data_IF_991486693633
#
_entry.id   IF_991486693633
#
_cell.length_a   1.000
_cell.length_b   1.000
_cell.length_c   1.000
_cell.angle_alpha   90.00
_cell.angle_beta   90.00
_cell.angle_gamma   90.00
#
_symmetry.space_group_name_H-M   'P 1'
#
loop_
_entity.id
_entity.type
_entity.pdbx_description
1 polymer ?
#
# COMPACT_ATOMS: atom_id res chain seq x y z
N UNK A 1 40.87 -37.21 -40.94
CA UNK A 1 40.92 -36.32 -40.85
C UNK A 1 39.62 -35.48 -40.41
N UNK A 2 39.81 -35.41 -38.89
CA UNK A 2 38.46 -34.49 -38.31
C UNK A 2 38.81 -33.24 -38.33
N UNK A 3 37.27 -32.72 -38.42
CA UNK A 3 37.35 -31.12 -38.86
C UNK A 3 37.31 -30.67 -37.07
N UNK A 4 38.13 -29.76 -36.44
CA UNK A 4 37.54 -29.13 -35.36
C UNK A 4 36.43 -28.42 -34.83
N UNK A 5 35.69 -29.19 -33.99
CA UNK A 5 34.33 -28.41 -34.00
C UNK A 5 34.09 -27.22 -33.13
N UNK A 6 33.36 -26.28 -33.89
CA UNK A 6 33.26 -25.03 -33.28
C UNK A 6 32.20 -25.23 -32.31
N UNK A 7 33.16 -25.36 -30.62
CA UNK A 7 31.89 -25.64 -29.57
C UNK A 7 31.59 -23.76 -29.20
N UNK A 8 30.51 -23.72 -29.16
CA UNK A 8 29.68 -22.81 -28.04
C UNK A 8 30.30 -21.49 -27.21
N UNK A 9 30.22 -20.38 -28.05
CA UNK A 9 30.32 -19.04 -27.62
C UNK A 9 29.57 -17.97 -26.89
N UNK A 10 28.38 -18.89 -27.26
CA UNK A 10 26.75 -18.40 -27.03
C UNK A 10 25.94 -18.23 -25.94
N UNK A 11 26.43 -19.17 -24.50
CA UNK A 11 26.18 -19.88 -23.52
C UNK A 11 26.52 -18.76 -22.65
N UNK A 12 27.72 -18.14 -22.31
CA UNK A 12 28.25 -17.49 -21.79
C UNK A 12 27.88 -16.11 -21.35
N UNK A 13 27.48 -15.75 -22.66
CA UNK A 13 27.07 -14.19 -22.61
C UNK A 13 25.56 -13.64 -21.68
N UNK A 14 24.78 -14.80 -21.43
CA UNK A 14 23.69 -14.90 -20.82
C UNK A 14 23.88 -14.92 -19.29
N UNK A 15 24.53 -15.42 -18.95
CA UNK A 15 25.47 -15.84 -17.29
C UNK A 15 25.97 -14.20 -16.84
N UNK A 16 26.29 -13.78 -17.47
CA UNK A 16 27.41 -12.45 -17.59
C UNK A 16 26.62 -11.77 -16.60
N UNK A 17 25.55 -11.50 -17.33
CA UNK A 17 24.46 -10.20 -17.00
C UNK A 17 23.80 -10.75 -15.43
N UNK A 18 23.15 -11.79 -15.48
CA UNK A 18 22.91 -12.33 -14.28
C UNK A 18 23.92 -12.24 -13.19
N UNK A 19 24.84 -12.57 -12.69
CA UNK A 19 26.34 -12.34 -12.15
C UNK A 19 26.07 -10.86 -12.07
N UNK A 20 26.46 -9.32 -12.91
CA UNK A 20 26.33 -8.21 -12.72
C UNK A 20 25.37 -7.79 -11.77
N UNK A 21 23.68 -8.67 -12.02
CA UNK A 21 22.94 -8.02 -11.34
C UNK A 21 23.00 -8.67 -9.80
N UNK A 22 23.80 -10.38 -9.55
CA UNK A 22 24.10 -10.84 -8.22
C UNK A 22 24.88 -9.88 -7.49
N UNK A 23 25.67 -9.55 -7.96
CA UNK A 23 26.96 -8.78 -7.47
C UNK A 23 26.35 -7.45 -6.78
N UNK A 24 25.84 -6.44 -7.82
CA UNK A 24 25.10 -5.30 -7.50
C UNK A 24 24.06 -5.25 -5.87
N UNK A 25 23.23 -5.84 -6.08
CA UNK A 25 22.45 -6.22 -5.21
C UNK A 25 23.09 -7.13 -3.88
N UNK A 26 23.93 -7.86 -4.10
CA UNK A 26 24.88 -8.13 -2.67
C UNK A 26 25.19 -7.06 -1.85
N UNK A 27 26.24 -6.08 -3.03
CA UNK A 27 26.63 -4.85 -2.55
C UNK A 27 25.18 -3.47 -2.16
N UNK A 28 24.46 -4.27 -2.04
CA UNK A 28 22.88 -3.16 -1.73
C UNK A 28 22.86 -1.07 -2.76
N UNK A 29 23.43 -2.05 -4.18
CA UNK A 29 23.00 -0.94 -5.14
C UNK A 29 21.95 -0.92 -5.57
N UNK A 30 21.45 0.36 -5.96
CA UNK A 30 20.56 0.49 -6.91
C UNK A 30 21.60 0.77 -8.49
N UNK A 31 20.48 0.85 -9.15
CA UNK A 31 21.08 1.00 -10.69
C UNK A 31 21.95 2.35 -11.16
N UNK A 32 21.16 2.78 -10.22
CA UNK A 32 21.72 4.47 -10.35
C UNK A 32 23.13 4.89 -9.33
N UNK A 33 23.25 4.44 -8.30
CA UNK A 33 24.20 4.27 -7.47
C UNK A 33 25.25 3.38 -8.29
N UNK A 34 25.05 2.25 -9.04
CA UNK A 34 26.12 1.80 -9.49
C UNK A 34 26.36 2.49 -11.04
N UNK A 35 25.44 2.83 -11.78
CA UNK A 35 25.83 3.97 -12.75
C UNK A 35 26.67 4.85 -12.64
N UNK A 36 26.35 5.37 -11.55
CA UNK A 36 27.71 6.83 -10.86
C UNK A 36 29.15 6.16 -10.66
N UNK A 37 28.87 4.54 -9.78
CA UNK A 37 30.38 4.02 -9.66
C UNK A 37 31.37 3.76 -11.12
N UNK A 38 30.47 3.52 -11.70
CA UNK A 38 31.33 3.07 -13.44
C UNK A 38 31.23 3.99 -14.42
N UNK A 39 30.77 5.48 -13.99
CA UNK A 39 31.00 6.48 -14.94
C UNK A 39 29.71 6.39 -16.09
N UNK A 40 28.94 5.38 -15.67
CA UNK A 40 27.68 4.68 -17.15
C UNK A 40 26.67 5.46 -17.14
N UNK A 41 25.48 5.63 -17.99
CA UNK A 41 24.02 5.44 -17.69
C UNK A 41 23.24 5.20 -16.74
N UNK A 42 22.57 4.72 -16.59
CA UNK A 42 21.66 4.20 -15.88
C UNK A 42 20.50 3.41 -16.86
N UNK A 43 20.78 3.65 -17.94
CA UNK A 43 19.99 3.12 -19.22
C UNK A 43 20.71 1.48 -19.74
N UNK A 44 22.13 1.98 -19.46
CA UNK A 44 23.37 1.43 -19.98
C UNK A 44 23.33 -0.08 -19.02
N UNK A 45 23.33 0.39 -17.56
CA UNK A 45 23.55 -0.88 -16.57
C UNK A 45 22.49 -1.63 -16.77
N UNK A 46 20.92 -1.06 -16.44
CA UNK A 46 19.56 -1.78 -17.21
C UNK A 46 19.99 -2.43 -18.22
N UNK A 47 20.14 -2.68 -19.48
CA UNK A 47 20.57 -2.84 -20.58
C UNK A 47 21.37 -4.43 -20.39
N UNK A 48 22.71 -3.95 -19.81
CA UNK A 48 23.61 -5.17 -19.61
C UNK A 48 22.81 -6.05 -18.57
N UNK A 49 22.08 -5.56 -17.73
CA UNK A 49 21.63 -6.92 -16.75
C UNK A 49 20.29 -7.71 -17.24
N UNK A 50 19.27 -6.69 -18.18
CA UNK A 50 18.70 -7.28 -19.11
C UNK A 50 19.16 -8.74 -20.10
N UNK A 51 20.41 -8.89 -20.31
CA UNK A 51 21.12 -9.62 -21.33
C UNK A 51 20.84 -8.48 -22.61
N UNK A 52 20.22 -7.40 -22.67
CA UNK A 52 20.10 -6.53 -23.83
C UNK A 52 21.50 -6.08 -24.79
N UNK A 53 22.41 -6.44 -23.99
CA UNK A 53 23.93 -5.26 -24.17
C UNK A 53 25.11 -6.44 -24.37
N UNK A 54 26.25 -6.25 -24.79
CA UNK A 54 27.00 -7.10 -25.37
C UNK A 54 27.87 -6.93 -24.14
N UNK A 55 28.01 -8.09 -23.13
CA UNK A 55 29.34 -8.13 -21.86
C UNK A 55 30.24 -8.95 -22.30
N UNK A 56 31.60 -7.72 -22.64
CA UNK A 56 33.01 -8.23 -23.02
C UNK A 56 33.48 -9.15 -21.69
N UNK A 57 34.47 -10.17 -21.26
CA UNK A 57 35.05 -10.74 -20.88
C UNK A 57 36.01 -9.38 -19.92
N UNK A 58 36.41 -8.68 -20.92
CA UNK A 58 37.28 -7.39 -20.03
C UNK A 58 36.01 -6.64 -19.36
N UNK A 59 34.99 -6.13 -19.86
CA UNK A 59 34.18 -4.84 -19.26
C UNK A 59 33.20 -6.32 -18.01
N UNK A 60 32.97 -7.42 -18.06
CA UNK A 60 32.86 -8.26 -17.20
C UNK A 60 33.60 -8.11 -15.73
N UNK A 61 35.24 -8.56 -16.15
CA UNK A 61 36.21 -7.89 -14.87
C UNK A 61 35.94 -6.55 -14.36
N UNK A 62 36.15 -5.35 -14.55
CA UNK A 62 35.88 -4.29 -14.69
C UNK A 62 34.81 -4.04 -13.81
N UNK A 63 33.32 -5.13 -13.77
CA UNK A 63 32.37 -4.93 -12.94
C UNK A 63 32.79 -5.75 -11.39
N UNK A 64 33.56 -6.89 -12.19
CA UNK A 64 34.00 -7.63 -10.73
C UNK A 64 34.86 -7.26 -9.68
N UNK A 65 35.90 -6.33 -10.38
CA UNK A 65 37.23 -5.37 -9.68
C UNK A 65 36.33 -4.34 -9.12
N UNK A 66 35.62 -3.64 -9.46
CA UNK A 66 34.79 -2.46 -9.33
C UNK A 66 33.77 -2.67 -7.70
N UNK A 67 33.02 -3.97 -8.19
CA UNK A 67 32.19 -4.31 -6.86
C UNK A 67 33.30 -5.25 -5.81
N UNK A 68 34.48 -5.49 -6.39
CA UNK A 68 35.17 -6.37 -5.01
C UNK A 68 35.12 -7.37 -4.73
N UNK A 69 34.72 -8.07 -6.46
CA UNK A 69 34.63 -9.62 -6.19
C UNK A 69 35.85 -10.37 -6.11
N UNK A 70 36.44 -11.46 -5.78
CA UNK A 70 37.25 -12.48 -6.07
C UNK A 70 36.41 -13.21 -6.91
N UNK A 71 37.59 -13.93 -7.65
CA UNK A 71 37.42 -15.04 -9.10
C UNK A 71 36.74 -15.90 -8.27
N UNK A 72 37.11 -16.60 -7.34
CA UNK A 72 36.07 -17.33 -6.18
C UNK A 72 34.91 -17.52 -6.11
N UNK A 73 34.37 -15.61 -5.74
CA UNK A 73 33.65 -15.22 -5.01
C UNK A 73 32.56 -15.64 -6.24
N UNK A 74 33.05 -14.95 -7.07
CA UNK A 74 32.05 -15.31 -8.52
C UNK A 74 31.54 -16.56 -9.11
N UNK A 75 32.47 -17.49 -8.53
CA UNK A 75 32.31 -19.09 -9.33
C UNK A 75 31.28 -19.57 -7.96
N UNK A 76 31.64 -19.54 -6.82
CA UNK A 76 30.60 -19.69 -5.57
C UNK A 76 29.32 -19.09 -5.97
N UNK A 77 29.00 -17.75 -7.03
CA UNK A 77 27.83 -17.12 -7.12
C UNK A 77 27.12 -17.78 -8.34
N UNK A 78 27.98 -18.13 -9.18
CA UNK A 78 27.87 -18.80 -10.22
C UNK A 78 27.26 -20.43 -10.03
N UNK A 79 27.64 -20.88 -9.31
CA UNK A 79 27.33 -22.67 -8.96
C UNK A 79 26.44 -22.22 -7.80
N UNK A 80 26.21 -21.34 -7.19
CA UNK A 80 25.05 -20.97 -6.44
C UNK A 80 25.07 -21.34 -4.89
N UNK A 81 26.41 -21.26 -4.11
CA UNK A 81 26.84 -21.33 -3.02
C UNK A 81 26.91 -20.60 -2.41
N UNK A 82 26.51 -18.78 -3.13
CA UNK A 82 26.67 -17.88 -2.55
C UNK A 82 24.87 -17.65 -3.09
N UNK A 83 24.70 -17.33 -2.32
CA UNK A 83 22.63 -17.11 -2.86
C UNK A 83 22.68 -15.26 -2.56
N UNK A 84 22.14 -15.07 -4.07
CA UNK A 84 22.01 -13.06 -4.22
C UNK A 84 20.89 -12.71 -4.40
N UNK A 85 19.80 -11.91 -3.75
CA UNK A 85 18.94 -11.84 -4.14
C UNK A 85 18.52 -11.51 -5.65
N UNK A 86 17.45 -11.57 -6.09
CA UNK A 86 16.96 -11.38 -7.36
C UNK A 86 16.28 -10.19 -7.75
N UNK A 87 15.73 -9.86 -6.86
CA UNK A 87 14.71 -8.88 -6.50
C UNK A 87 15.47 -7.45 -6.06
N UNK A 88 15.36 -6.56 -7.49
CA UNK A 88 16.21 -4.98 -6.67
C UNK A 88 15.37 -4.09 -5.59
N UNK A 89 13.83 -4.82 -5.40
CA UNK A 89 13.31 -4.20 -3.95
C UNK A 89 14.20 -4.79 -2.68
N UNK A 90 14.71 -5.56 -2.96
CA UNK A 90 15.84 -6.37 -1.63
C UNK A 90 16.80 -4.86 -0.89
N UNK A 91 17.21 -3.98 -1.96
CA UNK A 91 17.76 -2.61 -1.90
C UNK A 91 16.87 -1.65 -1.03
N UNK A 92 15.40 -1.69 -1.09
CA UNK A 92 15.15 -0.56 -0.25
C UNK A 92 14.36 -1.02 0.60
N UNK A 93 14.67 -0.32 2.01
CA UNK A 93 14.84 -0.23 3.11
C UNK A 93 12.90 -0.33 2.89
N UNK A 94 12.39 -1.02 3.50
CA UNK A 94 10.61 -0.99 4.14
C UNK A 94 10.89 -0.28 4.93
N UNK A 95 9.95 0.87 4.78
CA UNK A 95 9.37 1.99 6.01
C UNK A 95 8.71 1.00 6.91
N UNK A 96 9.14 0.96 7.90
CA UNK A 96 8.80 0.42 9.21
C UNK A 96 7.42 1.16 9.54
N UNK A 97 6.30 0.58 10.29
CA UNK A 97 5.35 1.59 10.50
C UNK A 97 5.87 2.31 11.67
N UNK A 98 7.39 1.93 12.72
CA UNK A 98 8.04 3.38 13.44
C UNK A 98 8.64 4.28 12.74
N UNK A 99 9.21 4.23 11.23
CA UNK A 99 9.54 5.14 10.78
C UNK A 99 8.30 6.01 10.05
N UNK A 100 7.40 5.77 9.99
CA UNK A 100 6.13 6.50 9.37
C UNK A 100 5.95 7.78 10.23
N UNK A 101 6.14 8.68 9.00
CA UNK A 101 6.08 10.38 9.47
C UNK A 101 4.56 10.30 10.39
N UNK A 102 4.38 10.51 11.55
CA UNK A 102 3.24 10.61 11.93
C UNK A 102 2.22 11.63 11.72
N UNK A 103 1.62 10.98 10.58
CA UNK A 103 0.34 11.65 9.84
C UNK A 103 -0.66 11.49 10.38
N UNK A 104 -1.55 12.73 10.82
CA UNK A 104 -3.24 12.62 11.21
C UNK A 104 -3.69 11.10 10.65
N UNK A 105 -3.56 10.86 9.44
CA UNK A 105 -4.53 9.52 8.69
C UNK A 105 -4.19 7.84 10.04
N UNK A 106 -3.09 8.20 10.42
CA UNK A 106 -2.43 6.87 11.50
C UNK A 106 -3.52 7.18 13.00
N UNK A 107 -3.84 8.15 13.45
CA UNK A 107 -4.61 8.72 14.27
C UNK A 107 -5.98 8.50 14.14
N UNK A 108 -6.79 7.81 14.84
CA UNK A 108 -8.06 7.70 15.11
C UNK A 108 -8.70 8.33 16.28
N UNK A 109 -9.49 9.66 15.38
CA UNK A 109 -10.16 10.58 16.20
C UNK A 109 -11.49 10.75 15.61
N UNK A 110 -12.04 10.25 16.17
CA UNK A 110 -14.01 10.17 15.78
C UNK A 110 -14.25 11.37 16.27
N UNK A 111 -14.79 13.00 15.66
CA UNK A 111 -15.26 13.68 15.76
C UNK A 111 -16.70 13.90 16.11
N UNK A 112 -17.44 14.38 16.44
CA UNK A 112 -18.96 14.96 16.11
C UNK A 112 -18.84 15.09 14.91
N UNK A 113 -18.46 15.82 14.25
CA UNK A 113 -18.88 16.12 12.32
C UNK A 113 -18.57 14.48 12.32
N UNK A 114 -18.01 13.92 12.18
CA UNK A 114 -17.65 12.44 11.44
C UNK A 114 -19.02 12.10 11.91
N UNK A 115 -19.37 12.11 13.01
CA UNK A 115 -20.85 10.98 13.05
C UNK A 115 -22.18 11.63 13.12
N UNK A 116 -22.24 12.59 12.62
CA UNK A 116 -23.31 13.70 11.97
C UNK A 116 -23.23 12.61 10.31
N UNK A 117 -22.04 12.89 9.75
CA UNK A 117 -21.74 12.96 8.12
C UNK A 117 -22.29 11.65 7.95
N UNK A 118 -22.02 10.33 9.23
CA UNK A 118 -22.38 8.85 8.91
C UNK A 118 -24.01 9.05 9.19
N UNK A 119 -24.30 9.67 10.34
CA UNK A 119 -26.36 9.82 10.66
C UNK A 119 -26.89 9.91 8.75
N UNK A 120 -26.37 11.24 8.27
CA UNK A 120 -26.76 11.98 7.02
C UNK A 120 -26.53 10.32 6.20
N UNK A 121 -25.50 10.41 5.78
CA UNK A 121 -25.70 8.93 4.65
C UNK A 121 -26.10 8.34 4.71
N UNK A 122 -26.77 7.71 6.27
CA UNK A 122 -27.40 6.39 6.75
C UNK A 122 -28.84 6.91 6.76
N UNK A 123 -29.25 7.96 6.45
CA UNK A 123 -30.82 8.56 6.30
C UNK A 123 -30.87 8.40 4.76
N UNK A 124 -29.91 8.35 3.83
CA UNK A 124 -29.66 8.40 2.09
C UNK A 124 -30.04 7.11 1.85
N UNK A 125 -29.81 5.84 3.21
CA UNK A 125 -29.87 4.99 2.77
C UNK A 125 -28.79 4.49 1.76
N UNK A 126 -27.27 5.01 2.10
CA UNK A 126 -26.25 4.45 1.30
C UNK A 126 -25.07 3.85 1.90
N UNK A 127 -24.71 2.99 1.37
CA UNK A 127 -23.42 2.02 1.73
C UNK A 127 -21.92 3.29 1.71
N UNK A 128 -21.08 3.11 2.03
CA UNK A 128 -19.84 4.46 2.26
C UNK A 128 -18.88 4.04 0.91
N UNK A 129 -19.38 3.22 0.01
CA UNK A 129 -18.69 3.02 -1.50
C UNK A 129 -19.57 4.33 -2.40
N UNK A 130 -20.73 3.84 -2.16
CA UNK A 130 -22.06 4.16 -2.47
C UNK A 130 -21.86 5.95 -2.86
N UNK A 131 -21.54 6.29 -1.46
CA UNK A 131 -21.71 7.46 -0.77
C UNK A 131 -20.23 8.40 -0.94
N UNK A 132 -19.50 7.15 -0.82
CA UNK A 132 -18.04 8.53 -1.56
C UNK A 132 -18.41 8.32 -3.46
N UNK A 133 -18.82 7.54 -4.37
CA UNK A 133 -19.43 8.08 -5.44
C UNK A 133 -19.79 9.06 -5.88
N UNK A 134 -20.66 9.06 -4.88
CA UNK A 134 -22.33 10.22 -5.15
C UNK A 134 -21.50 11.46 -5.03
N UNK A 135 -20.03 11.59 -3.61
CA UNK A 135 -19.30 12.98 -3.60
C UNK A 135 -18.85 13.09 -4.27
N UNK A 136 -17.93 12.51 -5.49
CA UNK A 136 -16.83 12.43 -6.47
C UNK A 136 -15.71 12.46 -5.50
N UNK A 137 -15.54 11.60 -4.26
CA UNK A 137 -14.22 11.29 -3.86
C UNK A 137 -13.51 9.82 -3.75
N UNK A 138 -12.31 9.60 -3.56
CA UNK A 138 -11.34 8.19 -3.91
C UNK A 138 -12.57 7.72 -2.82
N UNK A 139 -12.50 5.80 -3.13
CA UNK A 139 -13.21 5.33 -2.79
C UNK A 139 -13.57 4.75 -1.07
N UNK A 140 -12.52 4.64 -0.59
CA UNK A 140 -11.95 4.51 0.58
C UNK A 140 -12.48 5.55 1.82
N UNK A 141 -12.62 6.79 1.27
CA UNK A 141 -12.77 8.59 1.94
C UNK A 141 -13.87 8.58 2.83
N UNK A 142 -14.95 8.68 2.61
CA UNK A 142 -15.99 8.37 3.45
C UNK A 142 -15.45 7.08 4.76
N UNK A 143 -15.18 6.41 3.91
CA UNK A 143 -15.33 4.99 5.89
C UNK A 143 -13.72 5.77 6.45
N UNK A 144 -12.77 6.37 5.55
CA UNK A 144 -11.63 7.10 6.59
C UNK A 144 -12.69 8.38 7.17
N UNK A 145 -13.50 9.09 6.57
CA UNK A 145 -13.94 10.35 7.55
C UNK A 145 -14.72 9.60 8.75
N UNK A 146 -15.44 8.77 8.24
CA UNK A 146 -16.40 8.50 9.38
C UNK A 146 -15.60 7.81 10.83
N UNK A 147 -15.10 7.09 10.25
CA UNK A 147 -13.66 6.82 11.15
C UNK A 147 -12.71 7.95 12.08
N UNK A 148 -13.02 8.90 11.51
CA UNK A 148 -12.37 10.12 12.29
C UNK A 148 -10.37 9.70 11.52
N UNK A 149 -10.05 9.22 10.29
CA UNK A 149 -8.98 9.03 10.48
C UNK A 149 -8.71 10.23 9.04
N UNK A 150 -9.60 11.27 9.06
CA UNK A 150 -9.31 12.41 8.07
C UNK A 150 -9.47 13.90 8.45
N UNK A 151 -8.92 15.08 8.43
CA UNK A 151 -9.01 16.47 8.61
C UNK A 151 -10.36 16.54 7.94
N UNK A 152 -11.26 16.77 8.35
CA UNK A 152 -12.71 17.93 8.44
C UNK A 152 -12.48 19.10 8.14
N UNK A 153 -12.36 19.63 7.05
CA UNK A 153 -12.56 21.49 6.38
C UNK A 153 -13.79 21.23 6.26
N UNK A 154 -14.16 23.08 6.57
CA UNK A 154 -15.49 23.29 6.87
C UNK A 154 -16.06 22.84 5.53
N UNK A 155 -14.73 23.38 4.01
CA UNK A 155 -15.61 23.22 2.44
C UNK A 155 -15.63 21.62 2.23
N UNK A 156 -14.86 20.75 2.74
CA UNK A 156 -15.33 19.28 2.73
C UNK A 156 -16.67 18.51 2.98
N UNK A 157 -17.06 19.34 4.27
CA UNK A 157 -17.94 18.97 5.14
C UNK A 157 -19.41 19.45 3.80
N UNK A 158 -19.58 21.24 4.05
CA UNK A 158 -20.14 20.98 2.82
C UNK A 158 -20.80 20.60 1.65
N UNK A 159 -19.32 20.24 1.07
CA UNK A 159 -19.61 19.47 -0.02
C UNK A 159 -20.45 17.78 0.01
N UNK A 160 -20.28 17.35 1.19
CA UNK A 160 -20.61 15.92 1.16
C UNK A 160 -21.92 16.17 2.19
N UNK A 161 -22.18 17.08 2.59
CA UNK A 161 -23.70 17.30 3.01
C UNK A 161 -24.28 17.68 2.05
N UNK A 162 -24.24 18.75 0.76
CA UNK A 162 -24.84 19.08 -0.43
C UNK A 162 -24.69 17.68 -1.22
N UNK A 163 -23.93 16.74 -1.34
CA UNK A 163 -23.95 15.93 -2.49
C UNK A 163 -24.75 14.85 -1.78
N UNK A 164 -25.06 14.99 -0.15
CA UNK A 164 -26.36 13.88 0.46
C UNK A 164 -27.90 14.51 -0.12
N UNK A 165 -27.86 15.58 -0.40
CA UNK A 165 -29.33 16.67 -0.19
C UNK A 165 -29.77 16.99 1.19
N UNK A 166 -28.79 17.23 1.59
CA UNK A 166 -29.28 18.27 3.04
C UNK A 166 -28.79 19.01 2.95
N UNK A 167 -29.16 20.19 4.10
CA UNK A 167 -28.41 21.71 3.88
C UNK A 167 -27.20 21.96 5.47
N UNK A 168 -27.20 22.82 5.38
CA UNK A 168 -25.96 22.79 6.24
C UNK A 168 -25.97 23.37 7.79
N UNK A 169 -27.89 24.05 7.69
CA UNK A 169 -28.57 24.61 8.78
C UNK A 169 -29.13 23.08 9.40
N UNK A 170 -29.19 21.57 8.80
CA UNK A 170 -29.38 20.32 9.28
C UNK A 170 -28.47 19.65 10.17
N UNK A 171 -27.38 20.12 8.98
CA UNK A 171 -25.32 19.53 9.70
C UNK A 171 -25.80 20.00 11.24
N UNK A 172 -26.45 21.38 11.47
CA UNK A 172 -25.93 21.78 12.69
C UNK A 172 -26.72 21.67 13.66
N UNK A 173 -28.04 21.51 13.34
CA UNK A 173 -28.83 21.16 14.43
C UNK A 173 -28.50 19.53 14.85
N UNK A 174 -27.80 18.57 13.58
CA UNK A 174 -27.33 17.29 14.05
C UNK A 174 -26.36 16.87 14.85
N UNK A 175 -25.74 17.85 15.26
CA UNK A 175 -24.32 18.54 15.85
C UNK A 175 -24.61 18.57 17.48
N UNK A 176 -25.66 19.38 17.63
CA UNK A 176 -26.13 19.44 18.97
C UNK A 176 -26.93 17.99 19.45
N UNK A 177 -27.73 17.86 18.82
CA UNK A 177 -28.41 16.63 19.48
C UNK A 177 -27.59 15.30 19.71
N UNK A 178 -27.62 14.87 20.63
CA UNK A 178 -27.49 13.60 21.25
C UNK A 178 -27.89 13.27 22.18
N UNK A 179 -28.11 11.92 22.06
CA UNK A 179 -27.15 10.54 21.01
C UNK A 179 -27.97 11.12 19.40
N UNK A 180 -27.53 10.55 18.43
CA UNK A 180 -27.98 10.68 17.05
C UNK A 180 -28.30 9.18 17.13
N UNK A 181 -29.84 9.33 15.93
CA UNK A 181 -30.59 8.33 15.66
C UNK A 181 -29.67 6.65 14.98
N UNK A 182 -28.55 6.96 15.01
CA UNK A 182 -28.09 5.61 14.19
C UNK A 182 -26.80 5.18 15.81
N UNK A 183 -26.89 5.75 16.66
CA UNK A 183 -26.32 5.24 17.65
C UNK A 183 -27.07 5.15 18.74
N UNK A 184 -28.25 5.85 18.73
CA UNK A 184 -29.38 5.17 19.80
C UNK A 184 -29.82 3.62 18.65
N UNK A 185 -29.74 3.35 17.46
CA UNK A 185 -30.22 2.02 17.35
C UNK A 185 -28.91 0.68 17.74
N UNK A 186 -27.66 1.52 17.60
CA UNK A 186 -26.68 1.03 17.82
C UNK A 186 -26.85 0.13 19.04
N UNK A 187 -26.83 1.26 20.15
CA UNK A 187 -27.18 0.47 21.78
C UNK A 187 -27.84 0.06 21.96
N UNK A 188 -29.34 0.61 21.30
CA UNK A 188 -30.27 -0.81 21.58
C UNK A 188 -29.88 -2.16 20.83
N UNK A 189 -29.52 -2.34 19.74
CA UNK A 189 -29.03 -3.63 19.03
C UNK A 189 -27.78 -4.76 19.78
N UNK A 190 -26.86 -3.62 20.66
CA UNK A 190 -25.53 -3.95 21.62
C UNK A 190 -26.95 -4.82 22.64
N UNK A 191 -27.95 -3.84 23.56
CA UNK A 191 -28.42 -4.27 24.32
C UNK A 191 -29.27 -5.81 24.31
N UNK A 192 -30.30 -5.90 23.19
CA UNK A 192 -30.92 -7.14 22.93
C UNK A 192 -30.29 -7.91 22.59
N UNK A 193 -28.85 -8.31 21.82
CA UNK A 193 -27.91 -8.77 21.83
C UNK A 193 -27.26 -9.63 23.03
N UNK A 194 -27.23 -9.06 24.45
CA UNK A 194 -26.53 -9.54 25.24
C UNK A 194 -28.07 -10.37 26.40
N UNK A 195 -29.43 -10.14 25.74
CA UNK A 195 -30.35 -10.40 27.23
C UNK A 195 -30.77 -11.87 26.72
N UNK A 196 -31.06 -12.48 27.60
CA UNK A 196 -31.41 -13.85 27.87
C UNK A 196 -32.97 -14.22 27.23
N UNK A 197 -33.24 -14.84 27.06
CA UNK A 197 -34.51 -15.63 26.19
C UNK A 197 -35.94 -15.07 27.16
N UNK A 198 -35.50 -15.05 27.97
CA UNK A 198 -36.85 -15.12 29.13
C UNK A 198 -37.32 -13.80 29.12
N UNK A 199 -36.14 -12.60 29.16
CA UNK A 199 -35.98 -11.29 28.95
C UNK A 199 -36.45 -10.97 27.66
N UNK A 200 -36.26 -11.10 26.46
CA UNK A 200 -36.22 -10.98 25.20
C UNK A 200 -38.07 -11.17 25.19
N UNK A 201 -38.61 -12.38 25.47
CA UNK A 201 -39.91 -12.87 25.52
C UNK A 201 -40.96 -11.64 26.03
N UNK A 202 -40.27 -10.91 27.18
CA UNK A 202 -41.41 -10.31 28.13
C UNK A 202 -41.28 -8.79 27.46
N UNK A 203 -39.99 -8.46 26.52
CA UNK A 203 -39.73 -7.15 25.98
C UNK A 203 -40.34 -7.02 24.38
N UNK A 204 -40.41 -8.48 23.64
CA UNK A 204 -41.29 -8.62 22.06
C UNK A 204 -42.55 -7.68 21.91
N UNK A 205 -43.38 -7.89 23.06
CA UNK A 205 -44.64 -7.44 22.91
C UNK A 205 -44.39 -5.63 22.48
N UNK A 206 -43.72 -5.56 23.90
CA UNK A 206 -43.12 -4.04 24.17
C UNK A 206 -42.76 -2.82 22.60
N UNK A 207 -41.93 -4.07 21.80
CA UNK A 207 -41.42 -3.94 20.52
C UNK A 207 -42.56 -3.29 20.09
N UNK A 208 -43.48 -4.78 19.31
CA UNK A 208 -43.77 -4.74 18.30
C UNK A 208 -45.62 -3.75 18.50
N UNK A 209 -45.94 -3.57 19.62
CA UNK A 209 -46.86 -2.23 20.09
C UNK A 209 -46.12 -0.97 19.47
N UNK A 210 -44.93 -0.70 19.59
CA UNK A 210 -45.03 0.98 19.21
C UNK A 210 -44.17 0.63 18.14
N UNK A 211 -43.95 0.06 17.00
CA UNK A 211 -43.84 -0.63 15.62
C UNK A 211 -45.22 0.04 14.76
#
# INVERSE_FOLDING_TARGET
MENPVTVKNIEYISNNAVLIKKMRLLKRLNRQQAALLFGFSYNLIEKLENGRGKISTERFRQFQEVYGYSDREVEDLRSGKIEAPTDANCIRKRITTEKRLDKRFCHRQITRECKVLKELRLRVNLDQYSASKKCGLGKNTIGWIENGRVTLTEKKIRKIVEAYGFTMELFNQLIKVNPLRHEMIEQCQSIISKMDENKLRAIMPMLQSMA
#
